data_IF_943587646226
#
_entry.id   IF_943587646226
#
_cell.length_a   1.000
_cell.length_b   1.000
_cell.length_c   1.000
_cell.angle_alpha   90.00
_cell.angle_beta   90.00
_cell.angle_gamma   90.00
#
_symmetry.space_group_name_H-M   'P 1'
#
loop_
_entity.id
_entity.type
_entity.pdbx_description
1 polymer ?
#
# COMPACT_ATOMS: atom_id res chain seq x y z
N UNK A 1 18.62 57.40 8.61
CA UNK A 1 17.73 58.21 7.87
C UNK A 1 16.19 58.02 7.89
N UNK A 2 16.10 59.03 8.80
CA UNK A 2 14.62 59.47 8.67
C UNK A 2 13.52 59.68 7.75
N UNK A 3 12.21 59.46 7.00
CA UNK A 3 11.36 59.66 7.71
C UNK A 3 10.07 59.06 7.87
N UNK A 4 9.60 58.95 9.59
CA UNK A 4 8.07 59.02 9.61
C UNK A 4 7.43 60.51 9.39
N UNK A 5 6.36 61.02 9.24
CA UNK A 5 4.99 60.19 9.89
C UNK A 5 4.14 61.05 8.98
N UNK A 6 2.68 60.98 9.12
CA UNK A 6 1.94 61.51 9.77
C UNK A 6 0.33 61.50 9.59
N UNK A 7 -0.68 60.98 10.45
CA UNK A 7 -1.89 61.73 11.35
C UNK A 7 -3.08 62.40 9.82
N UNK A 8 -4.03 61.99 10.67
CA UNK A 8 -5.17 62.55 11.45
C UNK A 8 -5.87 61.90 11.36
N UNK A 9 -7.26 61.51 11.94
CA UNK A 9 -7.58 61.92 13.81
C UNK A 9 -8.56 61.76 13.92
N UNK A 10 -8.94 61.43 15.15
CA UNK A 10 -10.33 61.45 15.90
C UNK A 10 -11.24 62.28 15.35
N UNK A 11 -12.18 62.40 15.21
CA UNK A 11 -13.40 63.69 16.38
C UNK A 11 -14.70 62.69 16.23
N UNK A 12 -15.02 63.03 17.96
CA UNK A 12 -15.56 62.86 18.90
C UNK A 12 -17.07 63.83 18.45
N UNK A 13 -18.00 63.09 18.28
CA UNK A 13 -19.57 64.13 19.09
C UNK A 13 -20.80 63.80 18.31
N UNK A 14 -21.87 63.85 18.62
CA UNK A 14 -23.15 62.75 18.63
C UNK A 14 -24.66 63.70 18.04
N UNK A 15 -25.99 62.77 18.52
CA UNK A 15 -26.48 63.30 17.98
C UNK A 15 -27.33 62.83 16.32
N UNK A 16 -28.63 62.60 16.42
CA UNK A 16 -30.17 62.19 16.85
C UNK A 16 -30.58 61.66 15.89
N UNK A 17 -31.84 60.58 16.44
CA UNK A 17 -33.05 60.41 15.76
C UNK A 17 -33.47 59.73 14.26
N UNK A 18 -34.36 58.79 14.68
CA UNK A 18 -35.79 58.30 13.70
C UNK A 18 -35.62 57.54 13.32
N UNK A 19 -36.21 56.45 13.10
CA UNK A 19 -36.98 54.91 12.78
C UNK A 19 -37.42 55.42 11.23
N UNK A 20 -37.37 54.30 10.57
CA UNK A 20 -38.35 53.93 9.85
C UNK A 20 -37.97 52.45 9.37
N UNK A 21 -39.05 51.41 9.59
CA UNK A 21 -38.87 49.97 9.16
C UNK A 21 -39.10 49.87 7.60
N UNK A 22 -38.65 49.19 6.93
CA UNK A 22 -38.55 47.90 6.17
C UNK A 22 -37.31 47.09 5.77
N UNK A 23 -37.79 45.91 6.24
CA UNK A 23 -38.27 45.12 4.99
C UNK A 23 -37.99 44.55 4.31
N UNK A 24 -36.44 43.48 4.10
CA UNK A 24 -35.99 42.28 3.26
C UNK A 24 -35.13 41.51 4.06
N UNK A 25 -35.68 40.55 4.16
CA UNK A 25 -34.35 39.31 4.56
C UNK A 25 -33.47 38.93 3.68
N UNK A 26 -32.46 39.45 3.55
CA UNK A 26 -31.57 38.94 3.40
C UNK A 26 -30.75 37.32 3.46
N UNK A 27 -31.42 36.53 2.74
CA UNK A 27 -30.97 35.17 3.03
C UNK A 27 -29.28 35.54 2.47
N UNK A 28 -28.69 35.33 3.10
CA UNK A 28 -27.17 34.87 3.18
C UNK A 28 -27.14 33.62 2.18
N UNK A 29 -26.50 33.56 0.89
CA UNK A 29 -25.92 32.69 -0.03
C UNK A 29 -24.70 31.98 0.60
N UNK A 30 -25.02 30.58 1.66
CA UNK A 30 -23.87 29.82 2.01
C UNK A 30 -23.68 29.19 0.48
N UNK A 31 -22.11 29.05 0.48
CA UNK A 31 -21.44 27.88 -0.36
C UNK A 31 -22.45 26.68 -0.27
N UNK A 32 -22.73 26.16 -1.69
CA UNK A 32 -23.37 24.94 -1.84
C UNK A 32 -22.66 23.78 -0.88
N UNK A 33 -23.18 23.62 0.10
CA UNK A 33 -22.91 22.47 0.82
C UNK A 33 -23.07 21.05 -0.42
N UNK A 34 -21.51 20.50 -0.56
CA UNK A 34 -21.91 19.48 -1.38
C UNK A 34 -22.74 18.33 -0.31
N UNK A 35 -23.74 17.63 -0.23
CA UNK A 35 -24.53 16.75 0.16
C UNK A 35 -23.74 15.62 -0.17
N UNK A 36 -23.33 15.04 1.31
CA UNK A 36 -22.39 13.54 1.47
C UNK A 36 -23.53 12.73 0.36
N UNK A 37 -22.45 12.08 -0.60
CA UNK A 37 -23.31 11.05 -2.08
C UNK A 37 -23.10 9.87 -0.62
N UNK A 38 -24.10 9.63 -0.51
CA UNK A 38 -24.61 8.02 0.01
C UNK A 38 -23.20 7.15 -0.41
N UNK A 39 -22.28 6.88 -0.27
CA UNK A 39 -21.37 5.87 -0.52
C UNK A 39 -21.98 4.51 0.35
N UNK A 40 -22.58 3.75 -0.84
CA UNK A 40 -22.35 2.90 -0.43
C UNK A 40 -21.68 1.99 0.35
N UNK A 41 -21.87 2.00 1.91
CA UNK A 41 -21.52 1.20 2.63
C UNK A 41 -21.01 -0.54 2.56
N UNK A 42 -19.49 -0.40 1.97
CA UNK A 42 -18.85 -1.14 1.71
C UNK A 42 -18.72 -2.16 3.53
N UNK A 43 -19.03 -2.99 3.91
CA UNK A 43 -19.17 -3.29 5.50
C UNK A 43 -17.48 -3.46 5.64
N UNK A 44 -16.84 -2.10 6.21
CA UNK A 44 -15.94 -2.02 6.87
C UNK A 44 -15.68 -3.47 8.15
N UNK A 45 -14.84 -3.96 8.06
CA UNK A 45 -14.39 -4.73 9.49
C UNK A 45 -14.11 -3.70 10.03
N UNK A 46 -14.68 -3.54 11.46
CA UNK A 46 -14.75 -2.41 12.52
C UNK A 46 -13.04 -3.72 13.09
N UNK A 47 -12.22 -2.98 13.43
CA UNK A 47 -11.42 -2.79 14.26
C UNK A 47 -11.68 -3.37 15.83
N UNK A 48 -12.80 -3.18 16.06
CA UNK A 48 -13.66 -3.58 17.22
C UNK A 48 -14.09 -5.50 17.33
N UNK A 49 -14.11 -5.14 15.84
CA UNK A 49 -15.06 -7.26 15.66
C UNK A 49 -13.86 -8.22 15.75
N UNK A 50 -12.51 -7.88 15.24
CA UNK A 50 -11.53 -8.32 15.26
C UNK A 50 -11.67 -9.43 16.26
N UNK A 51 -11.16 -10.74 16.14
CA UNK A 51 -11.91 -11.82 17.37
C UNK A 51 -9.54 -11.61 18.18
N UNK A 52 -9.78 -11.43 18.91
CA UNK A 52 -8.82 -11.36 20.03
C UNK A 52 -8.80 -12.50 21.16
N UNK A 53 -7.82 -13.67 20.61
CA UNK A 53 -7.71 -14.98 21.06
C UNK A 53 -6.99 -14.50 22.31
N UNK A 54 -7.39 -15.13 23.88
CA UNK A 54 -6.39 -15.12 24.86
C UNK A 54 -5.27 -15.97 24.84
N UNK A 55 -5.37 -16.76 24.49
CA UNK A 55 -4.08 -17.28 24.35
C UNK A 55 -3.87 -18.64 22.78
N UNK A 56 -3.08 -18.70 22.07
CA UNK A 56 -3.02 -19.29 20.61
C UNK A 56 -1.61 -20.46 21.23
N UNK A 57 -2.15 -21.76 20.72
CA UNK A 57 -1.25 -22.36 20.17
C UNK A 57 -0.11 -22.18 19.61
N UNK A 58 1.45 -21.85 19.95
CA UNK A 58 2.30 -21.76 19.43
C UNK A 58 2.76 -22.93 18.40
N UNK A 59 2.20 -22.69 16.90
CA UNK A 59 2.82 -24.26 15.63
C UNK A 59 4.16 -23.84 15.98
N UNK A 60 4.97 -24.74 15.85
CA UNK A 60 6.58 -24.63 15.25
C UNK A 60 6.31 -24.75 14.12
N UNK A 61 6.34 -23.55 13.42
CA UNK A 61 6.66 -23.69 11.65
C UNK A 61 7.96 -24.01 11.51
N UNK A 62 8.21 -25.23 10.65
CA UNK A 62 9.67 -25.91 10.72
C UNK A 62 10.16 -25.08 9.52
N UNK A 63 9.32 -24.07 8.75
CA UNK A 63 10.09 -23.73 7.56
C UNK A 63 10.50 -22.52 8.15
N UNK A 64 11.38 -21.88 7.22
CA UNK A 64 12.19 -20.39 7.34
C UNK A 64 10.81 -19.36 7.47
N UNK A 65 11.09 -18.23 8.49
CA UNK A 65 9.49 -16.97 8.43
C UNK A 65 9.65 -16.27 7.26
N UNK A 66 10.58 -16.61 6.44
CA UNK A 66 10.40 -16.25 4.77
C UNK A 66 9.16 -17.08 3.40
N UNK A 67 8.89 -18.32 4.10
CA UNK A 67 8.25 -18.96 3.49
C UNK A 67 6.42 -19.49 4.52
N UNK A 68 6.04 -18.35 5.41
CA UNK A 68 5.61 -18.74 6.17
C UNK A 68 4.10 -17.99 5.41
N UNK A 69 2.76 -18.24 5.33
CA UNK A 69 2.09 -17.69 4.39
C UNK A 69 0.52 -17.48 5.81
N UNK A 70 0.13 -16.31 6.03
CA UNK A 70 -1.16 -15.77 6.81
C UNK A 70 -2.66 -16.01 5.61
N UNK A 71 -4.00 -16.32 6.59
CA UNK A 71 -5.14 -16.47 6.11
C UNK A 71 -5.35 -15.95 4.67
N UNK A 72 -4.67 -14.22 4.51
CA UNK A 72 -5.21 -12.99 3.97
C UNK A 72 -4.50 -13.28 2.76
N UNK A 73 -3.33 -14.13 2.52
CA UNK A 73 -2.85 -14.60 1.17
C UNK A 73 -3.44 -15.33 0.19
N UNK A 74 -4.25 -16.23 0.53
CA UNK A 74 -4.94 -16.93 -0.18
C UNK A 74 -5.79 -15.76 -0.66
N UNK A 75 -6.33 -14.77 -0.61
CA UNK A 75 -7.43 -14.07 -1.13
C UNK A 75 -6.65 -12.55 -1.90
N UNK A 76 -5.33 -12.98 -2.24
CA UNK A 76 -4.61 -11.89 -3.35
C UNK A 76 -3.66 -12.46 -4.19
N UNK A 77 -3.20 -11.81 -5.33
CA UNK A 77 -2.50 -11.76 -6.37
C UNK A 77 -0.73 -12.01 -5.54
N UNK A 78 -0.48 -13.76 -5.75
CA UNK A 78 0.90 -13.99 -5.44
C UNK A 78 1.71 -12.59 -6.40
N UNK A 79 2.94 -12.21 -5.76
CA UNK A 79 3.83 -11.33 -6.71
C UNK A 79 4.31 -11.82 -8.37
N UNK A 80 4.20 -13.19 -7.92
CA UNK A 80 4.49 -13.34 -9.66
C UNK A 80 3.16 -13.53 -10.43
N UNK A 81 2.16 -13.90 -9.68
CA UNK A 81 0.57 -13.03 -10.61
C UNK A 81 0.37 -11.55 -10.92
N UNK A 82 1.02 -10.81 -9.45
CA UNK A 82 0.93 -10.00 -10.32
C UNK A 82 1.70 -9.23 -10.88
N UNK A 83 3.22 -9.52 -11.32
CA UNK A 83 3.71 -9.21 -12.49
C UNK A 83 3.26 -9.92 -13.93
N UNK A 84 2.57 -11.61 -13.79
CA UNK A 84 2.15 -11.25 -14.58
C UNK A 84 1.13 -11.09 -15.34
N UNK A 85 0.31 -10.21 -14.48
CA UNK A 85 -0.92 -9.67 -14.79
C UNK A 85 -0.45 -8.26 -15.52
N UNK A 86 0.58 -7.68 -14.41
CA UNK A 86 0.83 -6.25 -14.74
C UNK A 86 1.91 -6.44 -16.17
N UNK A 87 1.95 -7.00 -16.43
CA UNK A 87 3.02 -7.46 -17.88
C UNK A 87 2.10 -7.73 -19.41
N UNK A 88 1.01 -8.11 -19.22
CA UNK A 88 -0.75 -8.36 -19.89
C UNK A 88 -1.49 -7.10 -19.97
N UNK A 89 -1.42 -5.88 -18.97
CA UNK A 89 -1.42 -4.72 -19.10
C UNK A 89 -0.88 -4.19 -20.06
N UNK A 90 0.61 -4.26 -19.72
CA UNK A 90 1.26 -3.40 -20.64
C UNK A 90 1.20 -3.45 -21.87
N UNK A 91 1.17 -5.09 -22.26
CA UNK A 91 1.26 -5.61 -23.40
C UNK A 91 -0.18 -4.91 -24.62
N UNK A 92 -1.05 -4.88 -23.86
CA UNK A 92 -2.48 -4.26 -24.16
C UNK A 92 -2.40 -3.09 -24.51
N UNK A 93 -1.51 -2.17 -23.47
CA UNK A 93 -1.56 -1.07 -23.36
C UNK A 93 -0.31 -0.33 -24.42
N UNK A 94 0.48 -1.24 -25.08
CA UNK A 94 1.68 -1.10 -26.39
C UNK A 94 0.90 -1.19 -27.22
N UNK A 95 -0.39 -1.88 -27.52
CA UNK A 95 -1.27 -2.15 -28.57
C UNK A 95 -1.88 -0.84 -28.92
N UNK A 96 -2.51 -0.58 -27.55
CA UNK A 96 -3.37 0.89 -27.93
C UNK A 96 -2.27 2.19 -28.14
N UNK A 97 -1.13 2.68 -27.81
CA UNK A 97 -0.06 3.45 -27.76
C UNK A 97 -0.28 3.59 -29.33
N UNK A 98 0.39 2.28 -29.64
CA UNK A 98 0.28 2.05 -31.32
C UNK A 98 -0.47 2.93 -32.49
N UNK A 99 -1.94 2.33 -31.72
CA UNK A 99 -2.95 2.51 -32.48
C UNK A 99 -3.08 4.20 -32.47
N UNK A 100 -2.64 4.50 -31.53
CA UNK A 100 -2.60 6.19 -31.20
C UNK A 100 -2.19 6.72 -31.93
N UNK A 101 -0.81 6.07 -32.54
CA UNK A 101 0.66 6.63 -33.22
C UNK A 101 1.74 6.92 -32.37
N UNK A 102 1.78 6.44 -31.13
CA UNK A 102 2.94 6.20 -30.20
C UNK A 102 3.93 4.77 -30.66
N UNK A 103 4.97 5.13 -29.64
CA UNK A 103 6.33 4.20 -30.41
C UNK A 103 6.46 3.96 -28.98
N UNK A 104 5.96 3.96 -27.91
CA UNK A 104 5.77 3.77 -26.47
C UNK A 104 5.83 2.01 -26.37
N UNK A 105 6.84 1.24 -25.24
CA UNK A 105 7.50 0.21 -25.18
C UNK A 105 7.65 -0.37 -24.03
N UNK A 106 6.27 -0.40 -23.29
CA UNK A 106 6.24 -0.72 -21.96
C UNK A 106 7.34 -2.60 -21.32
N UNK A 107 7.06 -2.47 -20.57
CA UNK A 107 8.29 -4.07 -20.53
C UNK A 107 6.86 -4.27 -20.22
N UNK A 108 6.78 -5.51 -20.94
CA UNK A 108 5.74 -6.93 -20.23
C UNK A 108 6.26 -8.02 -20.05
N UNK A 109 7.83 -7.95 -19.41
CA UNK A 109 8.13 -9.46 -18.33
C UNK A 109 8.75 -8.36 -17.31
N UNK A 110 7.86 -8.37 -16.36
CA UNK A 110 7.97 -8.31 -15.23
C UNK A 110 8.73 -8.93 -13.96
N UNK A 111 9.68 -8.53 -13.02
CA UNK A 111 10.61 -9.21 -12.25
C UNK A 111 8.92 -8.99 -10.96
N UNK A 112 8.71 -10.21 -10.32
CA UNK A 112 7.93 -10.47 -8.93
C UNK A 112 8.58 -9.27 -7.84
N UNK A 113 7.42 -8.85 -7.10
CA UNK A 113 8.20 -7.84 -6.26
C UNK A 113 8.14 -8.90 -4.72
N UNK A 114 8.75 -8.34 -3.44
CA UNK A 114 8.59 -8.74 -2.63
C UNK A 114 7.49 -9.58 -2.30
N UNK A 115 7.56 -10.75 -1.12
CA UNK A 115 6.11 -11.07 -0.76
C UNK A 115 5.32 -10.18 -0.19
N UNK A 116 3.95 -10.22 0.12
CA UNK A 116 3.26 -9.29 0.56
C UNK A 116 3.73 -9.65 1.77
N UNK A 117 3.66 -10.50 2.95
CA UNK A 117 4.41 -10.28 4.32
C UNK A 117 5.60 -10.04 4.28
N UNK A 118 6.67 -9.66 3.20
CA UNK A 118 8.09 -9.67 3.60
C UNK A 118 8.41 -8.83 4.35
N UNK A 119 7.65 -7.55 4.52
CA UNK A 119 8.53 -6.73 5.66
C UNK A 119 7.72 -6.87 7.13
N UNK A 120 6.80 -7.85 6.81
CA UNK A 120 5.84 -7.57 8.15
C UNK A 120 6.31 -7.74 9.21
N UNK A 121 7.32 -8.46 9.19
CA UNK A 121 8.12 -8.98 10.52
C UNK A 121 9.57 -8.02 10.99
N UNK A 122 9.49 -7.12 10.27
CA UNK A 122 10.72 -7.02 9.94
C UNK A 122 11.96 -7.66 9.61
N UNK A 123 13.62 -7.46 9.77
CA UNK A 123 14.17 -8.53 9.40
C UNK A 123 13.89 -9.87 10.25
N UNK A 124 13.73 -11.02 9.42
CA UNK A 124 13.67 -12.58 9.70
C UNK A 124 14.85 -13.37 9.03
N UNK A 125 15.76 -12.77 8.78
CA UNK A 125 17.20 -13.72 7.71
C UNK A 125 18.41 -12.90 8.38
N UNK A 126 19.21 -13.65 7.75
CA UNK A 126 20.43 -12.89 8.35
C UNK A 126 21.17 -12.34 6.94
N UNK A 127 20.51 -12.37 6.20
CA UNK A 127 20.84 -11.85 5.06
C UNK A 127 19.84 -10.81 4.82
N UNK A 128 18.92 -10.31 5.27
CA UNK A 128 18.09 -9.46 5.13
C UNK A 128 18.87 -8.77 6.45
N UNK A 129 18.80 -8.93 7.23
CA UNK A 129 19.94 -8.33 8.62
C UNK A 129 21.13 -7.49 7.72
N UNK A 130 21.79 -8.02 6.81
CA UNK A 130 22.85 -8.03 6.10
C UNK A 130 22.49 -6.46 5.38
N UNK A 131 21.68 -6.64 4.83
CA UNK A 131 20.74 -5.30 4.49
C UNK A 131 20.31 -4.36 4.96
N UNK A 132 20.56 -4.55 6.81
CA UNK A 132 19.59 -3.30 7.95
C UNK A 132 18.15 -3.19 7.77
N UNK A 133 17.67 -2.22 7.46
CA UNK A 133 16.26 -1.95 7.43
C UNK A 133 15.82 -1.51 5.96
N UNK A 134 17.04 -0.99 5.37
CA UNK A 134 16.95 -0.46 4.25
C UNK A 134 15.66 -1.25 3.07
N UNK A 135 16.09 -2.93 3.29
CA UNK A 135 15.69 -4.00 2.61
C UNK A 135 14.16 -3.78 2.36
N UNK A 136 13.62 -3.24 3.50
CA UNK A 136 12.37 -2.60 3.70
C UNK A 136 11.42 -1.64 3.27
N UNK A 137 12.67 -0.67 2.17
CA UNK A 137 12.31 0.41 1.28
C UNK A 137 11.98 0.04 -0.08
N UNK A 138 12.12 -1.42 -0.17
CA UNK A 138 11.93 -2.13 -1.53
C UNK A 138 10.68 -1.54 -2.12
N UNK A 139 10.27 -1.10 -3.04
CA UNK A 139 8.98 -1.30 -3.59
C UNK A 139 8.60 -2.73 -4.17
N UNK A 140 6.98 -2.67 -3.54
CA UNK A 140 6.46 -4.22 -3.51
C UNK A 140 5.64 -3.92 -5.11
N UNK A 141 5.50 -3.01 -6.07
CA UNK A 141 5.09 -3.77 -7.41
C UNK A 141 6.06 -3.78 -8.10
N UNK A 142 5.91 -5.04 -8.98
CA UNK A 142 6.38 -5.71 -9.93
C UNK A 142 7.43 -4.54 -11.10
N UNK A 143 8.61 -4.84 -11.32
CA UNK A 143 9.55 -4.32 -12.05
C UNK A 143 10.03 -4.73 -13.26
N UNK A 144 10.19 -3.72 -14.67
CA UNK A 144 10.87 -4.58 -15.55
C UNK A 144 12.11 -3.72 -15.06
N UNK A 145 12.92 -4.66 -16.94
CA UNK A 145 13.74 -4.16 -16.83
C UNK A 145 14.12 -2.42 -17.58
N UNK A 146 14.30 -1.39 -17.55
CA UNK A 146 14.76 -0.53 -18.40
C UNK A 146 13.45 0.50 -17.36
N UNK A 147 14.05 1.89 -17.59
CA UNK A 147 13.33 2.99 -17.42
C UNK A 147 12.28 3.88 -18.24
N UNK A 148 11.14 3.43 -17.45
CA UNK A 148 9.75 4.22 -18.61
C UNK A 148 10.27 5.70 -18.25
N UNK A 149 10.60 5.80 -19.68
CA UNK A 149 10.51 7.29 -19.52
C UNK A 149 9.55 7.79 -21.16
N UNK A 150 8.51 7.94 -20.35
CA UNK A 150 7.05 8.30 -21.44
C UNK A 150 7.63 10.14 -21.40
N UNK A 151 7.27 10.67 -22.99
CA UNK A 151 7.43 11.88 -23.41
C UNK A 151 5.59 12.39 -22.65
N UNK A 152 5.73 13.29 -22.38
CA UNK A 152 4.24 14.17 -21.70
C UNK A 152 3.12 13.91 -22.26
N UNK A 153 3.63 13.81 -23.70
CA UNK A 153 2.67 13.43 -24.82
C UNK A 153 1.58 12.04 -24.50
N UNK A 154 2.72 10.80 -24.31
CA UNK A 154 2.73 9.34 -24.18
C UNK A 154 2.34 9.58 -22.64
N UNK A 155 2.20 10.00 -21.58
CA UNK A 155 2.13 9.92 -20.45
C UNK A 155 0.81 10.36 -20.24
N UNK A 156 0.04 11.32 -21.04
CA UNK A 156 -1.08 11.82 -21.39
C UNK A 156 -1.96 10.73 -21.86
N UNK A 157 -1.59 10.19 -22.77
CA UNK A 157 -2.42 9.10 -23.29
C UNK A 157 -2.11 7.66 -23.04
N UNK A 158 -1.61 7.23 -22.32
CA UNK A 158 -1.35 5.99 -21.32
C UNK A 158 -2.57 6.50 -19.98
N UNK A 159 -2.37 7.20 -19.57
CA UNK A 159 -2.94 8.16 -18.43
C UNK A 159 -4.73 8.40 -18.51
N UNK A 160 -4.57 8.63 -20.13
CA UNK A 160 -6.55 9.33 -20.35
C UNK A 160 -6.09 11.38 -19.84
N UNK A 161 -4.83 11.31 -20.04
CA UNK A 161 -4.49 12.94 -19.97
C UNK A 161 -4.76 13.72 -21.27
N UNK A 162 -4.66 13.30 -22.23
CA UNK A 162 -4.92 13.97 -23.26
C UNK A 162 -5.98 13.54 -24.12
N UNK A 163 -7.17 14.15 -24.75
CA UNK A 163 -8.22 13.57 -25.29
C UNK A 163 -7.91 13.19 -26.64
N UNK A 164 -7.10 13.61 -27.35
CA UNK A 164 -6.45 12.61 -28.70
C UNK A 164 -4.65 12.23 -28.85
N UNK A 165 -4.67 11.40 -29.27
CA UNK A 165 -3.24 10.63 -29.79
C UNK A 165 -2.45 11.72 -30.78
N UNK A 166 -1.42 11.08 -31.15
CA UNK A 166 -0.76 11.80 -31.95
C UNK A 166 -1.30 11.93 -33.48
N UNK A 167 -1.89 11.02 -33.77
CA UNK A 167 -2.80 10.87 -35.21
C UNK A 167 -4.13 11.47 -35.22
N UNK A 168 -4.69 11.76 -34.16
CA UNK A 168 -5.58 12.45 -34.03
C UNK A 168 -6.81 11.65 -33.29
N UNK A 169 -6.66 9.81 -33.39
CA UNK A 169 -7.87 9.30 -32.88
C UNK A 169 -8.01 9.77 -31.31
N UNK A 170 -9.01 9.52 -31.06
CA UNK A 170 -9.54 9.84 -29.37
C UNK A 170 -9.01 9.00 -28.54
N UNK A 171 -8.62 9.55 -27.25
CA UNK A 171 -7.72 8.63 -26.22
C UNK A 171 -8.55 8.11 -25.79
N UNK A 172 -8.58 6.43 -25.04
CA UNK A 172 -10.00 5.84 -24.25
C UNK A 172 -9.80 6.69 -22.68
N UNK A 173 -11.11 6.54 -22.38
CA UNK A 173 -11.30 7.07 -20.80
C UNK A 173 -10.36 6.13 -19.93
N UNK A 174 -9.57 6.97 -19.24
CA UNK A 174 -8.85 6.13 -18.04
C UNK A 174 -7.46 6.41 -19.33
N UNK A 175 -7.24 6.57 -20.14
CA UNK A 175 -5.86 6.36 -20.89
C UNK A 175 -5.49 4.71 -21.58
N UNK A 176 -4.37 4.27 -22.52
CA UNK A 176 -4.91 3.11 -22.54
C UNK A 176 -3.97 2.38 -21.34
N UNK A 177 -3.47 2.23 -20.44
CA UNK A 177 -3.72 1.43 -19.21
C UNK A 177 -4.77 1.37 -18.68
N UNK A 178 -5.84 2.11 -18.13
CA UNK A 178 -7.33 2.09 -18.03
C UNK A 178 -8.22 1.06 -19.53
N UNK A 179 -7.99 1.17 -20.51
CA UNK A 179 -8.41 0.76 -21.58
C UNK A 179 -8.24 -0.70 -21.33
N UNK A 180 -6.82 -1.28 -21.21
CA UNK A 180 -6.13 -2.30 -21.00
C UNK A 180 -6.31 -3.14 -19.99
N UNK A 181 -6.58 -2.38 -18.46
CA UNK A 181 -7.31 -3.10 -17.34
C UNK A 181 -8.35 -3.83 -17.48
N UNK A 182 -9.40 -2.78 -18.12
CA UNK A 182 -11.12 -3.12 -18.48
C UNK A 182 -11.13 -4.95 -19.46
N UNK A 183 -9.99 -4.32 -20.70
CA UNK A 183 -9.99 -5.58 -21.51
C UNK A 183 -9.53 -6.95 -20.50
N UNK A 184 -8.59 -7.24 -19.86
CA UNK A 184 -8.82 -7.92 -19.31
C UNK A 184 -9.43 -8.42 -18.03
N UNK A 185 -10.70 -7.60 -17.32
CA UNK A 185 -11.47 -7.60 -16.67
C UNK A 185 -12.53 -8.20 -17.10
N UNK A 186 -12.89 -7.06 -18.20
CA UNK A 186 -14.35 -7.60 -19.06
C UNK A 186 -14.29 -9.45 -19.85
N UNK A 187 -13.48 -10.30 -19.51
CA UNK A 187 -13.24 -11.59 -19.89
C UNK A 187 -13.69 -12.27 -18.40
N UNK A 188 -14.27 -11.68 -17.73
CA UNK A 188 -14.62 -11.97 -16.13
C UNK A 188 -13.57 -11.99 -15.51
N UNK A 189 -12.31 -11.36 -15.53
CA UNK A 189 -11.07 -11.20 -14.71
C UNK A 189 -11.05 -10.11 -13.37
N UNK A 190 -12.79 -9.14 -13.59
CA UNK A 190 -12.41 -8.17 -12.36
C UNK A 190 -12.21 -9.27 -10.93
N UNK A 191 -11.23 -8.62 -10.52
CA UNK A 191 -11.00 -9.26 -8.76
C UNK A 191 -11.40 -7.63 -8.15
N UNK A 192 -12.63 -7.12 -7.79
CA UNK A 192 -12.90 -6.77 -6.81
C UNK A 192 -12.32 -6.97 -5.49
N UNK A 193 -11.29 -6.96 -4.83
CA UNK A 193 -10.94 -6.95 -3.71
C UNK A 193 -11.95 -6.64 -2.73
N UNK A 194 -12.61 -6.99 -1.69
CA UNK A 194 -13.32 -6.45 -0.73
C UNK A 194 -12.55 -6.02 0.47
N UNK A 195 -12.77 -4.62 0.50
CA UNK A 195 -12.12 -3.78 1.76
C UNK A 195 -11.58 -5.02 2.90
N UNK A 196 -12.69 -6.05 3.34
CA UNK A 196 -13.02 -7.12 4.12
C UNK A 196 -11.34 -7.44 4.19
N UNK A 197 -10.58 -7.84 3.34
CA UNK A 197 -9.32 -8.44 3.13
C UNK A 197 -8.16 -7.64 3.61
N UNK A 198 -8.11 -6.34 3.34
CA UNK A 198 -7.15 -5.63 3.49
C UNK A 198 -7.69 -5.05 4.98
N UNK A 199 -8.55 -4.92 5.48
CA UNK A 199 -9.24 -4.74 7.14
C UNK A 199 -8.90 -5.73 7.69
N UNK A 200 -9.00 -6.89 7.39
CA UNK A 200 -8.77 -8.20 8.60
C UNK A 200 -7.00 -8.32 8.56
N UNK A 201 -6.51 -7.88 6.79
CA UNK A 201 -4.99 -8.19 7.03
C UNK A 201 -4.11 -6.97 7.73
N UNK A 202 -4.93 -5.62 7.63
CA UNK A 202 -3.69 -4.58 9.01
C UNK A 202 -4.49 -4.30 10.11
N UNK A 203 -5.72 -5.03 10.62
CA UNK A 203 -6.54 -5.37 11.72
C UNK A 203 -5.72 -5.94 12.61
N UNK A 204 -5.44 -7.62 12.07
CA UNK A 204 -4.97 -8.29 12.61
C UNK A 204 -3.42 -8.31 13.08
N UNK A 205 -2.53 -7.74 11.77
CA UNK A 205 -1.44 -7.44 12.32
C UNK A 205 -1.27 -6.70 13.02
N UNK A 206 -1.94 -4.82 13.52
CA UNK A 206 -1.84 -4.23 14.58
C UNK A 206 -2.35 -4.65 16.07
N UNK A 207 -3.48 -5.26 15.92
CA UNK A 207 -3.69 -5.76 17.09
C UNK A 207 -3.68 -7.21 17.99
N UNK A 208 -2.71 -7.98 16.92
CA UNK A 208 -2.26 -9.24 17.38
C UNK A 208 -0.79 -8.73 18.29
N UNK A 209 -0.47 -7.39 18.09
CA UNK A 209 1.04 -6.82 19.24
C UNK A 209 0.16 -6.36 19.85
N UNK A 210 -1.16 -6.34 20.47
CA UNK A 210 -1.82 -6.06 22.03
C UNK A 210 -1.68 -7.12 22.61
N UNK A 211 -1.64 -8.59 22.19
CA UNK A 211 -2.37 -9.71 22.53
C UNK A 211 -1.51 -9.95 24.14
N UNK A 212 -1.60 -10.14 24.92
CA UNK A 212 -0.40 -10.52 26.21
C UNK A 212 0.36 -11.30 25.88
N UNK A 213 0.26 -12.57 24.83
CA UNK A 213 0.89 -13.92 24.42
C UNK A 213 2.04 -12.67 24.07
N UNK A 214 1.78 -12.31 22.58
CA UNK A 214 2.63 -11.30 21.77
C UNK A 214 3.85 -10.13 22.91
N UNK A 215 3.01 -9.27 23.31
CA UNK A 215 3.95 -8.66 24.25
C UNK A 215 5.05 -8.91 25.20
N UNK A 216 4.64 -10.88 25.81
CA UNK A 216 5.23 -10.80 26.07
C UNK A 216 6.58 -11.50 25.76
N UNK A 217 6.37 -11.84 24.33
CA UNK A 217 8.01 -12.27 23.96
C UNK A 217 8.16 -11.16 23.09
N UNK A 218 7.57 -9.66 22.76
CA UNK A 218 8.12 -8.76 22.97
C UNK A 218 9.07 -7.88 23.99
N UNK A 219 8.61 -8.49 24.84
CA UNK A 219 9.17 -7.97 26.48
C UNK A 219 10.55 -8.65 26.76
N UNK A 220 10.50 -10.21 26.23
CA UNK A 220 11.69 -11.05 26.16
C UNK A 220 12.91 -10.61 25.25
N UNK A 221 11.69 -10.30 23.75
CA UNK A 221 13.09 -9.57 23.13
C UNK A 221 13.74 -8.18 23.48
N UNK A 222 13.28 -7.43 23.53
CA UNK A 222 13.91 -6.10 24.09
C UNK A 222 15.05 -6.09 25.23
N UNK A 223 14.68 -7.44 26.09
CA UNK A 223 15.55 -7.43 27.34
C UNK A 223 16.57 -8.19 26.84
N UNK A 224 16.53 -9.49 25.22
CA UNK A 224 17.76 -9.68 24.28
C UNK A 224 18.58 -8.63 23.72
N UNK A 225 17.95 -7.44 22.81
CA UNK A 225 18.44 -6.31 22.66
C UNK A 225 19.04 -5.33 23.74
N UNK A 226 18.39 -5.02 24.92
CA UNK A 226 19.18 -4.43 25.56
C UNK A 226 20.70 -5.23 26.32
N UNK A 227 20.79 -6.51 26.55
CA UNK A 227 21.80 -7.32 26.15
C UNK A 227 22.87 -6.98 25.31
N UNK A 228 22.46 -7.31 23.93
CA UNK A 228 23.17 -6.64 23.14
C UNK A 228 23.94 -5.04 22.78
N UNK A 229 23.74 -4.38 23.70
CA UNK A 229 23.67 -2.96 23.60
C UNK A 229 22.79 -1.88 23.04
N UNK A 230 21.50 -2.44 22.78
CA UNK A 230 20.28 -1.71 21.67
C UNK A 230 19.27 -1.61 23.01
N UNK A 231 18.68 -0.37 22.58
CA UNK A 231 17.18 0.04 23.85
C UNK A 231 16.73 0.25 22.85
N UNK A 232 15.52 -0.70 22.67
CA UNK A 232 13.89 -0.64 21.83
C UNK A 232 13.14 -1.47 22.84
N UNK A 233 11.58 -0.97 22.48
CA UNK A 233 10.17 -1.33 23.38
C UNK A 233 10.15 -2.47 22.80
N UNK A 234 9.94 -2.13 21.36
CA UNK A 234 9.48 -3.24 20.47
C UNK A 234 10.00 -3.59 19.29
N UNK A 235 9.92 -4.79 19.20
CA UNK A 235 10.58 -5.04 17.24
C UNK A 235 10.51 -4.23 16.03
N UNK A 236 9.54 -3.57 16.24
CA UNK A 236 9.14 -2.57 15.22
C UNK A 236 9.73 -1.16 15.32
N UNK A 237 10.27 -1.10 16.53
CA UNK A 237 10.64 0.75 16.56
C UNK A 237 12.17 0.60 15.60
N UNK A 238 12.94 -0.32 15.54
CA UNK A 238 14.11 0.13 14.96
C UNK A 238 13.88 0.79 13.74
N UNK A 239 12.74 -0.15 12.88
CA UNK A 239 12.79 0.41 11.44
C UNK A 239 11.51 1.59 11.55
N UNK A 240 11.58 1.90 12.42
CA UNK A 240 11.36 3.63 13.03
C UNK A 240 11.84 4.32 13.32
N UNK A 241 12.94 4.32 13.83
CA UNK A 241 14.24 4.98 14.88
C UNK A 241 15.10 5.87 13.61
N UNK A 242 14.37 7.35 13.26
CA UNK A 242 15.45 8.05 12.71
C UNK A 242 16.77 8.55 12.64
N UNK A 243 17.56 7.72 13.75
CA UNK A 243 18.77 8.14 14.07
C UNK A 243 19.06 6.78 13.53
N UNK A 244 18.45 5.99 13.59
CA UNK A 244 19.11 4.25 12.84
C UNK A 244 18.99 4.44 11.37
N UNK A 245 18.12 4.49 10.80
CA UNK A 245 17.55 4.22 9.98
C UNK A 245 17.59 5.85 8.59
N UNK A 246 17.15 6.82 9.18
CA UNK A 246 17.76 8.16 8.53
C UNK A 246 16.51 8.60 8.34
N UNK A 247 16.18 9.73 7.00
CA UNK A 247 15.01 9.91 6.28
C UNK A 247 14.70 8.73 5.29
N UNK A 248 13.49 8.18 5.00
CA UNK A 248 13.74 7.32 3.33
C UNK A 248 13.46 8.50 2.69
N UNK A 249 13.95 7.86 1.48
CA UNK A 249 14.51 8.67 -0.01
C UNK A 249 12.83 9.41 -0.52
N UNK A 250 12.99 10.69 -0.58
CA UNK A 250 11.52 11.12 -1.27
C UNK A 250 11.39 11.20 -2.75
N UNK A 251 12.62 9.53 -3.17
CA UNK A 251 12.13 9.84 -4.73
C UNK A 251 12.33 8.57 -5.49
N UNK A 252 12.30 8.35 -6.34
CA UNK A 252 12.26 6.78 -7.35
C UNK A 252 13.43 6.14 -7.17
N UNK A 253 14.59 7.33 -7.08
CA UNK A 253 16.17 6.67 -7.04
C UNK A 253 16.29 5.38 -6.01
N UNK A 254 17.90 4.89 -6.16
CA UNK A 254 17.98 3.35 -5.50
C UNK A 254 18.31 4.13 -3.76
N UNK A 255 17.63 2.72 -3.11
CA UNK A 255 17.68 3.05 -1.62
C UNK A 255 18.90 3.09 -1.18
N UNK A 256 19.55 3.91 -0.88
CA UNK A 256 20.91 4.02 -0.25
C UNK A 256 21.33 2.45 0.70
N UNK A 257 22.57 1.80 0.46
CA UNK A 257 22.88 0.73 1.41
C UNK A 257 22.83 1.55 2.83
N UNK A 258 22.55 0.19 3.78
CA UNK A 258 22.43 0.50 4.92
C UNK A 258 24.21 0.86 5.49
N UNK A 259 24.01 1.75 6.61
CA UNK A 259 25.48 1.64 7.23
C UNK A 259 25.63 0.34 8.30
N UNK A 260 27.27 0.73 8.66
CA UNK A 260 27.76 -0.28 9.63
C UNK A 260 26.84 -0.50 10.88
N UNK A 261 26.54 0.57 11.79
CA UNK A 261 25.52 0.33 12.87
C UNK A 261 24.31 0.02 12.84
N UNK A 262 23.62 0.34 11.32
CA UNK A 262 22.28 -0.19 11.20
C UNK A 262 22.43 -1.27 10.95
N UNK A 263 23.68 -2.12 10.00
CA UNK A 263 23.49 -3.93 10.32
C UNK A 263 23.92 -4.33 10.91
N UNK A 264 24.67 -3.48 12.45
CA UNK A 264 24.58 -4.54 13.72
C UNK A 264 23.78 -4.68 14.25
N UNK A 265 22.78 -3.44 14.45
CA UNK A 265 21.24 -3.80 14.92
C UNK A 265 20.54 -4.59 14.53
N UNK A 266 20.17 -4.80 13.08
CA UNK A 266 19.57 -5.64 12.50
C UNK A 266 19.89 -7.28 12.94
N UNK A 267 21.36 -7.36 12.74
CA UNK A 267 21.75 -8.36 13.25
C UNK A 267 21.76 -8.77 14.44
N UNK A 268 21.65 -8.40 15.47
CA UNK A 268 20.92 -8.15 17.10
C UNK A 268 19.29 -8.42 16.93
N UNK A 269 18.98 -7.91 16.65
CA UNK A 269 17.24 -7.93 16.32
C UNK A 269 16.79 -9.30 16.18
N UNK A 270 17.65 -9.74 14.67
CA UNK A 270 17.49 -11.08 13.79
C UNK A 270 17.78 -12.67 14.90
N UNK A 271 18.64 -12.36 15.65
CA UNK A 271 19.33 -13.13 16.20
C UNK A 271 18.33 -12.82 18.00
N UNK A 272 18.12 -12.10 18.45
CA UNK A 272 16.92 -11.90 19.57
C UNK A 272 15.80 -12.22 19.08
N UNK A 273 15.34 -12.24 18.23
CA UNK A 273 13.62 -13.02 17.30
C UNK A 273 13.88 -14.14 17.68
N UNK A 274 15.14 -14.35 17.47
CA UNK A 274 15.48 -16.23 16.64
C UNK A 274 15.45 -17.02 18.28
N UNK A 275 16.49 -16.10 19.19
CA UNK A 275 16.80 -16.76 20.65
C UNK A 275 15.15 -16.85 21.27
N UNK A 276 14.17 -15.58 21.35
CA UNK A 276 13.13 -15.31 22.11
C UNK A 276 11.91 -16.12 21.26
N UNK A 277 11.97 -16.70 20.72
CA UNK A 277 11.10 -17.38 19.60
C UNK A 277 10.00 -16.49 19.01
N UNK A 278 10.31 -15.36 18.99
CA UNK A 278 9.41 -14.14 18.72
C UNK A 278 8.09 -14.28 17.74
N UNK A 279 9.14 -14.88 16.15
CA UNK A 279 8.46 -14.99 15.26
C UNK A 279 7.45 -16.01 15.45
N UNK A 280 7.94 -17.15 15.94
CA UNK A 280 6.28 -18.26 15.84
C UNK A 280 5.29 -17.74 16.91
N UNK A 281 5.70 -16.98 18.18
CA UNK A 281 4.53 -16.79 18.57
C UNK A 281 3.72 -15.83 18.34
N UNK A 282 4.56 -14.50 17.43
CA UNK A 282 3.49 -13.44 16.96
C UNK A 282 2.86 -13.82 15.49
N UNK A 283 3.70 -15.09 14.77
CA UNK A 283 2.95 -15.55 13.22
C UNK A 283 1.36 -15.96 13.62
N UNK A 284 1.86 -16.78 15.18
CA UNK A 284 0.65 -18.05 15.33
C UNK A 284 -0.82 -17.31 15.78
N UNK A 285 -0.67 -16.40 16.77
CA UNK A 285 -1.41 -15.31 17.13
C UNK A 285 -2.38 -14.65 15.85
N UNK A 286 -1.47 -14.05 15.03
CA UNK A 286 -2.08 -13.28 13.75
C UNK A 286 -2.76 -14.31 12.84
N UNK A 287 -2.21 -15.24 12.80
CA UNK A 287 -3.04 -16.25 11.72
C UNK A 287 -4.13 -16.86 11.94
N UNK A 288 -4.38 -17.12 13.90
CA UNK A 288 -5.22 -17.10 14.29
C UNK A 288 -6.46 -16.17 14.10
N UNK A 289 -6.67 -14.94 14.36
CA UNK A 289 -6.99 -14.35 14.42
C UNK A 289 -7.61 -13.93 12.97
N UNK A 290 -6.79 -14.00 11.98
CA UNK A 290 -7.32 -13.97 10.56
C UNK A 290 -8.03 -15.41 10.26
N UNK A 291 -7.74 -16.81 10.66
CA UNK A 291 -8.55 -17.43 10.46
C UNK A 291 -9.74 -17.25 10.94
N UNK A 292 -10.21 -16.81 11.93
CA UNK A 292 -11.43 -16.74 13.11
C UNK A 292 -12.07 -15.76 12.15
N UNK A 293 -11.53 -14.40 11.49
CA UNK A 293 -11.90 -13.36 11.27
C UNK A 293 -12.48 -13.82 9.37
N UNK A 294 -11.81 -14.71 8.48
CA UNK A 294 -12.01 -15.70 7.61
C UNK A 294 -13.17 -15.94 7.49
N UNK A 295 -13.59 -16.90 8.73
CA UNK A 295 -14.41 -18.00 8.86
C UNK A 295 -15.57 -16.65 8.66
N UNK A 296 -15.45 -15.23 9.71
CA UNK A 296 -17.02 -14.23 10.07
C UNK A 296 -17.22 -14.18 8.38
N UNK A 297 -16.34 -13.55 7.61
CA UNK A 297 -16.52 -13.52 6.18
C UNK A 297 -16.46 -14.23 5.41
N UNK A 298 -16.52 -15.56 5.77
CA UNK A 298 -16.69 -16.41 4.34
C UNK A 298 -17.58 -16.57 3.06
N UNK A 299 -18.21 -15.77 3.14
CA UNK A 299 -19.24 -15.26 2.00
C UNK A 299 -18.75 -14.47 1.28
N UNK A 300 -17.99 -13.14 1.80
CA UNK A 300 -17.45 -12.40 1.34
C UNK A 300 -16.31 -12.78 0.85
N UNK A 301 -15.50 -13.58 1.10
CA UNK A 301 -14.00 -14.13 0.67
C UNK A 301 -13.95 -15.18 -0.66
N UNK A 302 -15.59 -16.05 -0.60
CA UNK A 302 -15.44 -17.18 -1.34
C UNK A 302 -14.81 -16.84 -2.95
N UNK A 303 -15.86 -16.12 -3.31
CA UNK A 303 -15.61 -15.82 -5.17
C UNK A 303 -14.31 -14.85 -5.18
N UNK A 304 -13.21 -14.62 -4.50
CA UNK A 304 -12.38 -13.84 -4.47
C UNK A 304 -10.77 -14.92 -5.49
N UNK A 305 -10.56 -15.99 -4.73
CA UNK A 305 -9.61 -16.88 -5.54
C UNK A 305 -9.69 -17.37 -6.65
N UNK A 306 -11.48 -17.84 -7.12
CA UNK A 306 -12.17 -17.76 -8.58
C UNK A 306 -11.42 -16.64 -9.55
N UNK A 307 -11.92 -15.55 -9.02
CA UNK A 307 -12.02 -14.33 -9.44
C UNK A 307 -10.14 -13.92 -9.59
N UNK A 308 -9.70 -14.37 -8.75
CA UNK A 308 -8.27 -14.00 -8.97
C UNK A 308 -7.41 -15.14 -10.60
N UNK A 309 -8.33 -16.41 -10.19
CA UNK A 309 -7.75 -17.28 -11.03
C UNK A 309 -8.23 -16.88 -12.85
N UNK A 310 -9.09 -16.23 -12.89
CA UNK A 310 -10.04 -16.47 -13.93
C UNK A 310 -8.67 -14.93 -14.59
N UNK A 311 -8.76 -13.47 -14.00
CA UNK A 311 -7.57 -12.89 -14.45
C UNK A 311 -6.36 -13.52 -14.55
N UNK A 312 -5.49 -14.29 -14.21
CA UNK A 312 -4.11 -14.90 -14.73
C UNK A 312 -4.35 -15.94 -15.53
N UNK A 313 -5.45 -16.63 -15.77
CA UNK A 313 -5.77 -17.19 -17.23
C UNK A 313 -5.75 -15.65 -18.15
N UNK A 314 -6.21 -15.48 -17.93
CA UNK A 314 -6.35 -13.63 -18.98
C UNK A 314 -5.27 -13.38 -19.26
N UNK A 315 -4.01 -12.58 -18.12
CA UNK A 315 -2.84 -12.40 -18.49
C UNK A 315 -2.37 -13.39 -19.49
N UNK A 316 -1.96 -14.58 -18.95
CA UNK A 316 -0.95 -15.53 -19.85
C UNK A 316 -2.19 -15.57 -21.06
N UNK A 317 -2.91 -15.96 -21.37
CA UNK A 317 -3.47 -15.62 -23.01
C UNK A 317 -2.89 -14.32 -23.56
N UNK A 318 -2.70 -13.49 -23.00
CA UNK A 318 -2.61 -12.15 -23.86
C UNK A 318 -1.07 -11.89 -23.62
N UNK A 319 -0.42 -12.50 -23.18
CA UNK A 319 0.95 -12.45 -23.08
C UNK A 319 1.73 -13.62 -23.99
N UNK A 320 0.55 -15.12 -24.48
CA UNK A 320 1.15 -15.96 -25.64
C UNK A 320 0.41 -15.56 -26.55
N UNK A 321 -0.69 -14.73 -26.59
CA UNK A 321 -0.78 -14.18 -28.13
C UNK A 321 -0.11 -13.15 -28.63
N UNK A 322 0.45 -12.14 -27.83
CA UNK A 322 1.32 -11.50 -28.07
C UNK A 322 2.72 -11.59 -28.28
N UNK A 323 3.52 -12.95 -27.93
CA UNK A 323 4.61 -13.54 -27.79
C UNK A 323 4.66 -13.97 -29.41
N UNK A 324 4.03 -13.99 -30.34
CA UNK A 324 4.65 -14.56 -31.56
C UNK A 324 5.16 -13.33 -32.36
N UNK A 325 6.71 -13.51 -32.39
CA UNK A 325 7.21 -12.60 -33.91
C UNK A 325 6.49 -12.64 -35.18
N UNK A 326 5.83 -11.98 -35.14
CA UNK A 326 5.90 -11.65 -36.71
C UNK A 326 6.72 -11.30 -38.03
#
# INVERSE_FOLDING_TARGET
MIPKPNRLGRVTGPLLLAAVLTGTATACDGPPTARPHPGAGHPTVSAADMPLPDRVPVTSVGASPTAWQLPMDAYQYTPAQSAEVQGAVYSLANSCMRDLGYSTDLPTRLHPGPDHNAFRYGPVTDAQAAQGYRWMLRKAAPNGAGALNPTSEEYGALLGKSRHGRNGRPVPTGGCLGSARGALDSRGGRVDLPDVIRAIADDSYALSQRTAQVQTVFHSWSACMRQAGYRYPDPTAPARDKALVGTAPSGTGPVPAAGPHEVAVARADVACKRQVGLLSVWYSVERTMQSEAAARHAAELAPVPAAIARTVRNATAVLTAGGHPG
#
